data_IF_065496132319
#
_entry.id   IF_065496132319
#
_cell.length_a   1.000
_cell.length_b   1.000
_cell.length_c   1.000
_cell.angle_alpha   90.00
_cell.angle_beta   90.00
_cell.angle_gamma   90.00
#
_symmetry.space_group_name_H-M   'P 1'
#
loop_
_entity.id
_entity.type
_entity.pdbx_description
1 polymer ?
#
# COMPACT_ATOMS: atom_id res chain seq x y z
N UNK A 1 2.77 10.53 6.59
CA UNK A 1 1.14 10.21 7.30
C UNK A 1 1.23 8.84 5.97
N UNK A 2 1.40 7.66 6.59
CA UNK A 2 1.20 6.34 5.70
C UNK A 2 -0.04 6.32 5.16
N UNK A 3 -0.22 6.80 4.20
CA UNK A 3 -1.10 6.69 2.94
C UNK A 3 -1.74 4.68 3.01
N UNK A 4 -2.67 4.72 2.95
CA UNK A 4 -3.56 3.48 2.74
C UNK A 4 -3.16 2.90 1.43
N UNK A 5 -2.99 2.20 0.73
CA UNK A 5 -3.20 1.76 -0.95
C UNK A 5 -4.12 0.48 -0.73
N UNK A 6 -4.24 0.29 -2.22
CA UNK A 6 -4.63 -1.32 -2.30
C UNK A 6 -3.97 -1.68 -3.80
N UNK A 7 -3.18 -3.00 -3.81
CA UNK A 7 -2.31 -3.75 -4.67
C UNK A 7 -3.40 -4.63 -5.49
N UNK A 8 -3.72 -5.31 -6.89
CA UNK A 8 -4.55 -5.82 -6.85
C UNK A 8 -3.54 -7.19 -6.70
N UNK A 9 -2.64 -7.81 -6.66
CA UNK A 9 -1.84 -9.03 -6.19
C UNK A 9 -1.60 -9.20 -4.59
N UNK A 10 -1.86 -8.00 -4.19
CA UNK A 10 -0.84 -8.20 -2.72
C UNK A 10 -1.91 -7.27 -1.88
N UNK A 11 -3.31 -6.87 -1.85
CA UNK A 11 -4.30 -6.42 -0.63
C UNK A 11 -4.06 -5.21 -0.48
N UNK A 12 -4.41 -4.70 0.34
CA UNK A 12 -4.55 -3.73 1.78
C UNK A 12 -3.29 -3.56 1.82
N UNK A 13 -2.26 -2.26 1.76
CA UNK A 13 -1.45 -1.86 2.68
C UNK A 13 -0.75 -0.34 2.62
N UNK A 14 -0.40 -0.05 3.84
CA UNK A 14 0.05 1.52 3.53
C UNK A 14 1.44 1.76 3.09
N UNK A 15 1.79 2.69 2.89
CA UNK A 15 2.86 3.13 2.52
C UNK A 15 3.96 3.62 3.69
N UNK A 16 5.08 3.10 3.64
CA UNK A 16 5.88 3.16 4.60
C UNK A 16 6.56 4.28 4.65
N UNK A 17 6.92 4.55 3.41
CA UNK A 17 8.12 5.84 3.02
C UNK A 17 7.83 5.70 1.14
N UNK A 18 8.16 6.78 0.65
CA UNK A 18 8.28 7.53 -0.73
C UNK A 18 9.40 8.12 -0.88
N UNK A 19 9.85 7.92 -1.95
CA UNK A 19 10.68 8.85 -2.43
C UNK A 19 11.97 8.56 -4.35
N UNK A 20 12.54 9.09 -4.81
CA UNK A 20 13.60 8.75 -5.75
C UNK A 20 12.24 8.31 -6.59
N UNK A 21 11.38 8.73 -6.99
CA UNK A 21 10.05 8.42 -7.65
C UNK A 21 9.83 6.74 -7.33
N UNK A 22 9.69 6.32 -6.15
CA UNK A 22 9.80 5.28 -5.94
C UNK A 22 8.56 4.84 -4.10
N UNK A 23 7.90 3.89 -4.44
CA UNK A 23 6.92 3.99 -2.58
C UNK A 23 7.18 2.66 -2.45
N UNK A 24 7.41 2.42 -0.98
CA UNK A 24 7.70 1.27 -0.10
C UNK A 24 6.17 1.09 0.27
N UNK A 25 5.83 0.18 -0.08
CA UNK A 25 4.14 -0.69 0.88
C UNK A 25 4.45 -1.49 1.73
N UNK A 26 3.54 -1.55 2.95
CA UNK A 26 3.83 -2.92 3.71
C UNK A 26 2.36 -3.44 3.43
N UNK A 27 2.03 -4.77 3.15
CA UNK A 27 1.20 -5.46 3.17
C UNK A 27 0.80 -6.13 4.25
N UNK A 28 0.38 -5.66 5.13
CA UNK A 28 0.15 -6.40 6.43
C UNK A 28 -1.59 -6.51 7.11
N UNK A 29 -2.01 -7.28 7.18
CA UNK A 29 -3.49 -7.19 8.21
C UNK A 29 -3.52 -8.40 8.94
N UNK A 30 -4.22 -7.82 9.82
CA UNK A 30 -4.36 -8.66 11.38
C UNK A 30 -4.37 -10.57 10.90
N UNK A 31 -5.13 -10.43 10.04
CA UNK A 31 -5.05 -12.18 9.71
C UNK A 31 -3.92 -12.49 8.73
N UNK A 32 -2.96 -11.73 8.22
CA UNK A 32 -1.78 -12.40 7.30
C UNK A 32 -0.37 -12.44 8.32
N UNK A 33 -0.47 -12.08 9.40
CA UNK A 33 0.57 -11.99 10.37
C UNK A 33 2.01 -10.90 9.18
N UNK A 34 2.64 -10.73 9.99
CA UNK A 34 4.18 -9.82 9.52
C UNK A 34 4.01 -9.54 7.87
N UNK A 35 3.26 -8.71 7.36
CA UNK A 35 3.35 -8.37 5.91
C UNK A 35 4.47 -8.31 5.33
N UNK A 36 4.73 -8.36 4.04
CA UNK A 36 5.35 -8.27 3.01
C UNK A 36 5.76 -6.38 2.97
N UNK A 37 7.14 -5.78 2.68
CA UNK A 37 7.20 -4.66 2.28
C UNK A 37 7.55 -4.49 0.95
N UNK A 38 6.99 -4.14 0.31
CA UNK A 38 7.30 -4.58 -1.26
C UNK A 38 7.00 -2.75 -2.32
N UNK A 39 8.59 -2.59 -2.86
CA UNK A 39 8.77 -0.88 -3.45
C UNK A 39 8.45 -1.28 -4.81
N UNK A 40 7.12 0.00 -4.95
CA UNK A 40 6.94 0.03 -6.44
C UNK A 40 7.32 1.19 -7.30
N UNK A 41 7.71 1.31 -8.29
CA UNK A 41 7.63 2.81 -8.81
C UNK A 41 6.54 3.56 -8.42
N UNK A 42 6.51 5.22 -8.18
CA UNK A 42 5.90 5.78 -7.98
C UNK A 42 4.49 6.22 -8.94
N UNK A 43 4.91 5.82 -10.11
CA UNK A 43 3.92 5.97 -11.47
C UNK A 43 3.16 4.54 -11.57
N UNK A 44 3.44 3.73 -10.53
CA UNK A 44 2.84 2.53 -11.11
C UNK A 44 1.39 2.45 -10.81
N UNK A 45 0.39 2.17 -12.01
CA UNK A 45 -0.57 1.81 -11.60
C UNK A 45 -1.72 1.12 -10.90
N UNK A 46 -0.99 -0.07 -11.12
CA UNK A 46 -1.62 -1.17 -9.77
C UNK A 46 -1.50 -0.87 -8.68
N UNK A 47 -0.99 0.21 -8.47
CA UNK A 47 -0.52 1.16 -7.12
C UNK A 47 -1.66 2.23 -6.60
N UNK A 48 -2.82 1.84 -6.30
CA UNK A 48 -4.14 3.06 -6.32
C UNK A 48 -4.02 3.67 -4.82
N UNK A 49 -4.05 4.51 -4.44
CA UNK A 49 -4.73 5.34 -3.27
C UNK A 49 -5.93 4.27 -2.91
N UNK A 50 -5.83 3.88 -1.90
CA UNK A 50 -7.04 3.28 -0.87
C UNK A 50 -8.02 4.39 -0.73
N UNK A 51 -9.45 4.60 -0.87
CA UNK A 51 -10.44 5.58 -1.15
C UNK A 51 -10.50 5.43 0.60
N UNK A 52 -9.95 6.66 1.15
CA UNK A 52 -10.32 7.05 2.86
C UNK A 52 -11.69 6.66 3.14
N UNK A 53 -12.70 7.13 2.36
CA UNK A 53 -14.13 6.47 2.34
C UNK A 53 -14.50 5.26 2.07
N UNK A 54 -13.62 4.64 1.73
CA UNK A 54 -14.04 3.33 1.57
C UNK A 54 -13.01 2.44 2.78
N UNK A 55 -12.05 2.84 3.06
CA UNK A 55 -11.68 1.96 4.20
C UNK A 55 -12.50 2.27 5.59
N UNK A 56 -13.90 2.98 5.75
CA UNK A 56 -14.62 2.88 6.53
C UNK A 56 -15.80 1.91 7.03
N UNK A 57 -15.98 1.63 5.86
CA UNK A 57 -16.85 0.66 5.78
C UNK A 57 -16.39 -0.99 6.11
#
# INVERSE_FOLDING_TARGET
TGDDVHHPEHGHGWVQGAGHGRVTVRFETRSSGPGRAITFPAEDQDLRRADALASLA
#
